data_IF_521134352233
#
_entry.id   IF_521134352233
#
_cell.length_a   1.000
_cell.length_b   1.000
_cell.length_c   1.000
_cell.angle_alpha   90.00
_cell.angle_beta   90.00
_cell.angle_gamma   90.00
#
_symmetry.space_group_name_H-M   'P 1'
#
loop_
_entity.id
_entity.type
_entity.pdbx_description
1 polymer ?
#
# COMPACT_ATOMS: atom_id res chain seq x y z
N UNK A 1 -75.78 -19.81 -2.22
CA UNK A 1 -74.97 -20.41 -1.80
C UNK A 1 -73.93 -18.96 -2.60
N UNK A 2 -72.98 -18.32 -1.69
CA UNK A 2 -72.37 -17.38 -1.83
C UNK A 2 -70.67 -17.82 -1.88
N UNK A 3 -69.88 -17.68 -3.16
CA UNK A 3 -68.31 -17.89 -3.37
C UNK A 3 -67.94 -16.65 -3.10
N UNK A 4 -66.83 -16.74 -1.79
CA UNK A 4 -65.55 -15.88 -1.64
C UNK A 4 -64.70 -16.00 -2.28
N UNK A 5 -64.38 -15.28 -3.59
CA UNK A 5 -63.22 -15.85 -4.35
C UNK A 5 -61.81 -15.34 -2.82
N UNK A 6 -60.75 -15.69 -2.16
CA UNK A 6 -59.72 -15.19 -1.72
C UNK A 6 -58.60 -14.99 -2.53
N UNK A 7 -58.43 -13.33 -2.95
CA UNK A 7 -56.79 -13.05 -3.77
C UNK A 7 -56.24 -13.48 -2.80
N UNK A 8 -55.28 -14.40 -3.32
CA UNK A 8 -53.86 -14.08 -2.64
C UNK A 8 -52.47 -13.27 -3.26
N UNK A 9 -52.64 -12.10 -2.72
CA UNK A 9 -51.38 -11.19 -3.01
C UNK A 9 -49.74 -11.98 -2.66
N UNK A 10 -49.36 -12.52 -4.18
CA UNK A 10 -47.88 -13.05 -3.91
C UNK A 10 -47.34 -11.83 -3.65
N UNK A 11 -46.70 -10.74 -2.79
CA UNK A 11 -45.83 -9.73 -2.38
C UNK A 11 -43.72 -10.89 -2.79
N UNK A 12 -43.65 -10.40 -4.91
CA UNK A 12 -42.56 -10.68 -4.90
C UNK A 12 -41.56 -9.63 -3.96
N UNK A 13 -40.58 -10.02 -3.19
CA UNK A 13 -39.82 -9.02 -2.70
C UNK A 13 -38.46 -9.56 -3.68
N UNK A 14 -38.66 -8.56 -4.68
CA UNK A 14 -37.21 -8.41 -5.38
C UNK A 14 -35.93 -7.75 -4.13
N UNK A 15 -35.63 -8.94 -4.04
CA UNK A 15 -33.45 -8.91 -3.63
C UNK A 15 -33.18 -8.97 -4.93
N UNK A 16 -32.85 -7.09 -5.03
CA UNK A 16 -31.71 -7.11 -5.65
C UNK A 16 -30.39 -7.67 -5.27
N UNK A 17 -30.15 -8.61 -6.01
CA UNK A 17 -28.80 -9.03 -5.78
C UNK A 17 -28.14 -8.31 -6.05
N UNK A 18 -27.55 -7.35 -5.72
CA UNK A 18 -26.10 -6.78 -5.54
C UNK A 18 -25.09 -7.20 -6.92
N UNK A 19 -24.89 -6.57 -8.06
CA UNK A 19 -24.51 -7.42 -9.31
C UNK A 19 -22.86 -7.54 -9.01
N UNK A 20 -22.21 -8.60 -8.57
CA UNK A 20 -20.90 -8.78 -8.37
C UNK A 20 -20.27 -7.82 -9.65
N UNK A 21 -19.63 -6.83 -8.62
CA UNK A 21 -18.75 -5.84 -10.27
C UNK A 21 -16.87 -6.26 -10.30
N UNK A 22 -16.43 -5.74 -10.94
CA UNK A 22 -14.82 -6.17 -10.81
C UNK A 22 -14.34 -4.63 -10.70
N UNK A 23 -13.33 -4.46 -9.88
CA UNK A 23 -12.39 -3.16 -9.51
C UNK A 23 -11.04 -3.48 -10.21
N UNK A 24 -9.95 -2.12 -10.96
CA UNK A 24 -8.33 -2.81 -11.37
C UNK A 24 -7.69 -1.87 -9.95
N UNK A 25 -7.26 -2.38 -9.40
CA UNK A 25 -6.22 -1.16 -8.66
C UNK A 25 -5.10 -1.49 -8.49
N UNK A 26 -4.49 0.07 -8.41
CA UNK A 26 -2.72 0.17 -8.82
C UNK A 26 -3.08 0.29 -7.20
N UNK A 27 -1.71 -1.09 -6.99
CA UNK A 27 -1.10 -0.85 -5.50
C UNK A 27 -0.11 -0.40 -5.04
N UNK A 28 0.65 0.34 -4.09
CA UNK A 28 1.97 0.28 -3.82
C UNK A 28 2.55 -1.29 -3.73
N UNK A 29 3.90 -1.55 -4.19
CA UNK A 29 4.41 -2.56 -3.85
C UNK A 29 4.61 -3.19 -2.28
N UNK A 30 4.80 -1.83 -1.70
CA UNK A 30 5.05 -2.30 0.00
C UNK A 30 3.53 -3.01 0.54
N UNK A 31 2.43 -2.70 -0.04
CA UNK A 31 0.79 -2.99 0.29
C UNK A 31 0.48 -4.39 -0.03
N UNK A 32 1.69 -5.14 -0.65
CA UNK A 32 1.08 -6.00 -1.65
C UNK A 32 0.67 -7.62 -0.75
N UNK A 33 0.80 -8.02 0.41
CA UNK A 33 0.50 -9.07 1.57
C UNK A 33 -0.74 -8.40 1.68
N UNK A 34 -0.64 -7.54 2.67
CA UNK A 34 -1.95 -7.19 2.99
C UNK A 34 -3.14 -6.70 1.50
N UNK A 35 -2.84 -6.04 0.93
CA UNK A 35 -3.88 -5.65 -0.55
C UNK A 35 -4.49 -7.09 -0.52
N UNK A 36 -3.66 -7.92 -0.95
CA UNK A 36 -3.89 -9.34 -1.39
C UNK A 36 -4.72 -9.68 -0.23
N UNK A 37 -4.65 -9.92 1.05
CA UNK A 37 -5.62 -10.34 2.39
C UNK A 37 -6.87 -9.50 2.55
N UNK A 38 -6.52 -8.27 2.07
CA UNK A 38 -8.18 -7.57 2.13
C UNK A 38 -8.90 -7.73 0.98
N UNK A 39 -8.35 -8.12 -0.25
CA UNK A 39 -9.25 -8.11 -1.66
C UNK A 39 -9.69 -9.19 -1.46
N UNK A 40 -9.28 -10.61 -0.74
CA UNK A 40 -10.18 -11.86 -0.91
C UNK A 40 -11.57 -11.87 0.62
N UNK A 41 -11.12 -10.81 1.35
CA UNK A 41 -11.92 -10.77 2.73
C UNK A 41 -13.35 -9.53 2.27
N UNK A 42 -13.09 -8.61 0.53
CA UNK A 42 -13.50 -7.94 0.28
C UNK A 42 -14.69 -8.84 -0.33
N UNK A 43 -14.07 -9.42 -1.02
CA UNK A 43 -14.80 -10.58 -2.47
C UNK A 43 -15.64 -11.05 -1.12
N UNK A 44 -15.40 -11.91 -0.76
CA UNK A 44 -16.15 -12.85 0.94
C UNK A 44 -17.24 -12.02 1.07
N UNK A 45 -16.82 -10.38 1.47
CA UNK A 45 -18.10 -9.67 2.54
C UNK A 45 -19.17 -8.94 1.35
N UNK A 46 -18.58 -8.88 -0.04
CA UNK A 46 -19.58 -7.75 -0.88
C UNK A 46 -19.66 -8.69 -2.21
N UNK A 47 -19.14 -9.88 -2.28
CA UNK A 47 -18.95 -10.26 -3.81
C UNK A 47 -18.29 -9.46 -4.75
N UNK A 48 -18.25 -8.45 -4.70
CA UNK A 48 -17.05 -7.57 -5.60
C UNK A 48 -15.89 -8.50 -5.74
N UNK A 49 -14.86 -8.04 -6.80
CA UNK A 49 -13.54 -8.27 -7.04
C UNK A 49 -12.84 -7.30 -7.26
N UNK A 50 -11.42 -6.91 -6.41
CA UNK A 50 -10.34 -6.20 -6.49
C UNK A 50 -9.39 -7.32 -7.24
N UNK A 51 -8.98 -6.66 -8.25
CA UNK A 51 -8.00 -7.06 -9.28
C UNK A 51 -6.70 -6.06 -9.38
N UNK A 52 -5.58 -6.79 -8.06
CA UNK A 52 -4.94 -5.87 -7.63
C UNK A 52 -3.69 -5.56 -8.88
N UNK A 53 -2.71 -4.76 -9.36
CA UNK A 53 -1.61 -4.29 -9.52
C UNK A 53 -0.78 -4.08 -8.62
N UNK A 54 0.34 -4.34 -8.62
CA UNK A 54 1.83 -3.82 -7.44
C UNK A 54 3.09 -3.42 -8.30
N UNK A 55 3.27 -2.32 -8.01
CA UNK A 55 4.66 -1.96 -8.14
C UNK A 55 5.10 -0.27 -7.50
N UNK A 56 5.71 0.78 -8.24
CA UNK A 56 6.28 1.90 -7.18
C UNK A 56 5.23 2.71 -7.71
N UNK A 57 4.51 3.21 -6.89
CA UNK A 57 3.74 4.56 -6.42
C UNK A 57 3.63 5.83 -7.77
N UNK A 58 5.40 5.99 -8.10
CA UNK A 58 4.97 6.99 -9.07
C UNK A 58 5.01 6.76 -10.51
N UNK A 59 5.60 4.88 -10.40
CA UNK A 59 5.19 4.42 -11.75
C UNK A 59 3.80 4.34 -12.22
N UNK A 60 2.98 3.81 -11.00
CA UNK A 60 1.59 4.17 -11.37
C UNK A 60 0.62 5.22 -11.71
N UNK A 61 1.93 6.66 -10.93
CA UNK A 61 1.26 7.78 -11.39
C UNK A 61 0.95 8.28 -12.90
N UNK A 62 1.88 8.17 -13.32
CA UNK A 62 3.08 8.06 -14.85
C UNK A 62 1.68 7.05 -16.07
N UNK A 63 1.33 5.77 -15.31
CA UNK A 63 0.68 5.01 -15.93
C UNK A 63 -0.48 5.73 -16.12
N UNK A 64 -0.93 5.82 -14.86
CA UNK A 64 -2.73 6.45 -14.82
C UNK A 64 -2.88 7.76 -15.53
N UNK A 65 -1.77 8.77 -15.29
CA UNK A 65 -1.84 9.95 -16.67
C UNK A 65 -1.31 9.51 -18.29
N UNK A 66 -1.25 8.20 -18.54
CA UNK A 66 -1.82 7.80 -20.05
C UNK A 66 -2.73 6.72 -19.90
N UNK A 67 -3.46 7.20 -19.17
CA UNK A 67 -4.68 6.26 -19.52
C UNK A 67 -4.95 4.89 -18.54
N UNK A 68 -3.97 4.61 -18.10
CA UNK A 68 -3.94 2.90 -18.01
C UNK A 68 -5.36 2.61 -17.02
N UNK A 69 -6.00 1.56 -17.17
CA UNK A 69 -7.42 1.17 -16.79
C UNK A 69 -7.31 1.32 -15.30
N UNK A 70 -6.74 1.72 -14.52
CA UNK A 70 -7.33 1.48 -12.90
C UNK A 70 -8.33 2.70 -12.16
N UNK A 71 -8.85 2.13 -11.40
CA UNK A 71 -9.92 2.70 -10.97
C UNK A 71 -9.63 3.16 -9.86
N UNK A 72 -8.97 2.42 -8.64
CA UNK A 72 -8.60 2.90 -7.46
C UNK A 72 -6.84 2.84 -7.74
N UNK A 73 -6.17 3.46 -6.67
CA UNK A 73 -5.04 3.72 -6.41
C UNK A 73 -4.80 3.81 -4.58
N UNK A 74 -3.95 3.27 -4.69
CA UNK A 74 -3.58 2.66 -2.94
C UNK A 74 -1.94 3.60 -3.18
N UNK A 75 -1.92 4.72 -2.83
CA UNK A 75 -0.01 5.06 -2.71
C UNK A 75 0.84 4.80 -1.68
N UNK A 76 1.77 5.01 -1.74
CA UNK A 76 3.20 4.66 -0.66
C UNK A 76 3.07 5.90 0.12
N UNK A 77 2.81 6.85 -0.71
CA UNK A 77 2.68 8.51 -0.19
C UNK A 77 1.36 8.89 -0.05
N UNK A 78 1.12 10.61 0.47
CA UNK A 78 0.17 10.86 0.06
C UNK A 78 0.19 12.55 -1.10
N UNK A 79 1.48 12.52 -1.30
CA UNK A 79 1.56 13.54 -2.37
C UNK A 79 1.21 12.94 -3.76
N UNK A 80 1.83 12.06 -4.68
CA UNK A 80 0.87 11.14 -5.68
C UNK A 80 -0.64 10.99 -5.84
N UNK A 81 -1.35 11.09 -4.53
CA UNK A 81 -2.99 10.72 -4.91
C UNK A 81 -3.50 12.41 -4.98
N UNK A 82 -2.45 13.54 -4.00
CA UNK A 82 -3.06 14.80 -4.50
C UNK A 82 -2.61 15.64 -5.73
N UNK A 83 -1.47 14.74 -6.11
CA UNK A 83 -1.13 15.53 -7.57
C UNK A 83 -2.01 14.28 -8.51
N UNK A 84 -2.59 13.23 -8.99
CA UNK A 84 -3.87 13.16 -9.35
C UNK A 84 -4.89 13.51 -9.38
N UNK A 85 -5.23 14.03 -8.11
CA UNK A 85 -6.65 15.19 -8.01
C UNK A 85 -5.97 16.28 -8.92
N UNK A 86 -5.40 17.05 -8.37
CA UNK A 86 -4.57 18.42 -9.11
C UNK A 86 -4.66 18.18 -10.42
N UNK A 87 -4.40 16.78 -11.29
CA UNK A 87 -4.24 16.94 -12.33
C UNK A 87 -5.78 16.23 -12.83
N UNK A 88 -6.83 16.30 -12.50
CA UNK A 88 -7.74 16.03 -13.01
C UNK A 88 -7.82 14.47 -13.27
N UNK A 89 -7.19 13.80 -12.53
CA UNK A 89 -6.76 12.08 -12.80
C UNK A 89 -7.86 11.26 -11.89
N UNK A 90 -8.15 12.05 -10.77
CA UNK A 90 -9.26 11.33 -9.65
C UNK A 90 -9.83 12.16 -9.28
N UNK A 91 -10.86 11.69 -8.63
CA UNK A 91 -12.02 12.22 -8.06
C UNK A 91 -12.01 13.25 -6.40
N UNK A 92 -12.34 14.51 -6.41
CA UNK A 92 -11.66 15.28 -5.39
C UNK A 92 -12.93 14.47 -4.12
N UNK A 93 -12.44 14.96 -2.90
CA UNK A 93 -12.22 14.49 -1.76
C UNK A 93 -12.59 13.07 -1.36
N UNK A 94 -12.13 11.81 -2.38
CA UNK A 94 -11.89 10.81 -2.04
C UNK A 94 -10.63 10.03 -1.26
N UNK A 95 -9.81 10.68 -1.41
CA UNK A 95 -7.89 10.83 -0.53
C UNK A 95 -8.78 10.62 1.05
N UNK A 96 -7.69 9.70 1.54
CA UNK A 96 -7.59 9.48 3.04
C UNK A 96 -6.32 8.62 3.06
N UNK A 97 -5.35 8.53 4.30
CA UNK A 97 -4.82 8.04 4.55
C UNK A 97 -5.03 6.46 5.16
N UNK A 98 -4.95 5.34 4.35
CA UNK A 98 -5.32 4.16 5.17
C UNK A 98 -4.45 3.39 5.70
N UNK A 99 -2.68 4.00 5.66
CA UNK A 99 -2.25 3.32 6.31
C UNK A 99 -0.84 4.30 6.42
N UNK A 100 -0.20 4.06 7.92
CA UNK A 100 1.10 4.82 7.93
C UNK A 100 2.36 4.00 8.13
N UNK A 101 3.44 4.04 7.31
CA UNK A 101 4.43 2.96 7.15
C UNK A 101 5.69 2.95 7.98
N UNK A 102 6.24 1.73 8.40
CA UNK A 102 7.51 2.03 8.93
C UNK A 102 8.47 1.44 8.05
N UNK A 103 9.51 2.56 7.96
CA UNK A 103 11.01 2.07 7.12
C UNK A 103 11.92 0.93 8.04
N UNK A 104 12.35 -0.01 7.41
CA UNK A 104 13.22 -1.12 8.42
C UNK A 104 14.39 -1.15 7.79
N UNK A 105 15.76 -0.77 8.16
CA UNK A 105 17.06 -1.84 7.68
C UNK A 105 16.81 -3.14 8.01
N UNK A 106 16.86 -4.21 6.84
CA UNK A 106 16.59 -5.46 7.17
C UNK A 106 17.93 -6.41 6.08
N UNK A 107 18.46 -7.72 6.98
CA UNK A 107 19.00 -8.36 6.82
C UNK A 107 18.62 -9.88 6.59
N UNK A 108 18.99 -10.87 5.60
CA UNK A 108 18.51 -12.14 5.55
C UNK A 108 18.92 -12.85 6.44
N UNK A 109 20.12 -11.82 6.86
CA UNK A 109 21.18 -13.48 8.04
C UNK A 109 20.71 -12.46 9.47
N UNK A 110 20.57 -13.48 10.42
CA UNK A 110 19.96 -13.37 11.49
C UNK A 110 21.81 -12.57 12.33
N UNK A 111 21.46 -11.47 13.55
CA UNK A 111 22.54 -10.60 14.02
C UNK A 111 23.46 -9.44 13.42
N UNK A 112 22.91 -9.65 11.94
CA UNK A 112 23.61 -8.74 10.60
C UNK A 112 23.14 -7.21 10.89
N UNK A 113 21.63 -6.75 11.23
CA UNK A 113 21.59 -5.82 11.89
C UNK A 113 21.21 -5.55 13.05
N UNK A 114 22.17 -4.64 13.88
CA UNK A 114 21.89 -4.38 15.35
C UNK A 114 21.68 -2.90 15.72
N UNK A 115 21.32 -2.18 14.70
CA UNK A 115 21.04 -0.94 14.42
C UNK A 115 21.35 0.02 13.46
N UNK A 116 21.69 1.30 13.78
CA UNK A 116 22.81 2.44 12.87
C UNK A 116 23.80 1.95 12.97
N UNK A 117 24.20 1.73 13.76
CA UNK A 117 25.86 1.04 13.78
C UNK A 117 26.00 0.18 12.73
N UNK A 118 25.29 -0.74 12.75
CA UNK A 118 25.59 -1.29 11.05
C UNK A 118 25.81 -0.87 9.74
N UNK A 119 25.29 0.00 9.64
CA UNK A 119 25.26 1.25 8.59
C UNK A 119 26.53 2.21 8.67
N UNK A 120 26.78 2.32 9.93
CA UNK A 120 27.76 3.20 10.43
C UNK A 120 29.39 2.47 10.42
N UNK A 121 29.64 1.23 10.60
CA UNK A 121 30.61 0.33 10.02
C UNK A 121 31.06 -0.16 8.79
N UNK A 122 30.03 0.15 7.89
CA UNK A 122 30.00 -0.24 6.25
C UNK A 122 30.87 -1.04 5.98
N UNK A 123 30.65 -2.46 6.33
CA UNK A 123 31.33 -3.58 6.44
C UNK A 123 29.79 -4.39 5.72
N UNK A 124 29.67 -4.04 4.28
CA UNK A 124 28.71 -4.76 3.38
C UNK A 124 29.62 -4.04 1.94
N UNK A 125 28.97 -4.72 0.72
CA UNK A 125 29.05 -3.83 -0.47
C UNK A 125 28.38 -3.41 -1.09
N UNK A 126 26.78 -4.17 -0.78
CA UNK A 126 25.83 -3.41 -1.15
C UNK A 126 24.60 -3.23 -0.46
N UNK A 127 23.96 -2.02 -0.54
CA UNK A 127 23.01 -1.52 0.54
C UNK A 127 21.75 -1.81 -0.65
N UNK A 128 20.36 -2.42 -0.72
CA UNK A 128 19.72 -2.22 -1.42
C UNK A 128 18.19 -1.23 -1.19
N UNK A 129 17.84 0.09 -2.10
CA UNK A 129 16.99 1.05 -1.71
C UNK A 129 16.06 0.71 -2.93
N UNK A 130 14.87 0.99 -2.61
CA UNK A 130 13.83 1.43 -3.94
C UNK A 130 14.47 2.61 -4.35
N UNK A 131 14.27 2.41 -6.27
CA UNK A 131 14.55 3.76 -6.34
C UNK A 131 13.85 5.45 -5.69
N UNK A 132 14.45 6.30 -5.15
CA UNK A 132 14.26 7.31 -4.52
C UNK A 132 13.04 8.38 -5.35
N UNK A 133 13.09 8.21 -6.79
CA UNK A 133 12.36 9.12 -7.83
C UNK A 133 10.76 9.06 -7.55
N UNK A 134 10.47 7.31 -7.66
CA UNK A 134 9.52 6.26 -8.31
C UNK A 134 8.90 5.73 -6.81
N UNK A 135 9.59 5.41 -6.18
CA UNK A 135 9.25 4.58 -4.35
C UNK A 135 9.62 5.65 -3.11
N UNK A 136 8.59 6.02 -2.62
CA UNK A 136 8.55 6.88 -1.32
C UNK A 136 9.20 6.33 -0.35
N UNK A 137 9.35 4.64 -0.14
CA UNK A 137 10.34 4.10 0.76
C UNK A 137 11.69 4.16 0.23
N UNK A 138 11.68 4.32 -0.85
CA UNK A 138 13.03 4.52 -1.47
C UNK A 138 13.63 6.02 -0.82
N UNK A 139 13.07 7.14 -0.93
CA UNK A 139 12.81 8.37 -0.81
C UNK A 139 13.58 8.68 0.66
N UNK A 140 12.93 7.86 1.78
CA UNK A 140 12.83 7.62 3.19
C UNK A 140 14.14 7.17 3.58
N UNK A 141 14.48 5.36 2.88
CA UNK A 141 15.85 5.48 3.11
C UNK A 141 16.95 6.43 2.46
N UNK A 142 16.83 7.51 1.95
CA UNK A 142 17.63 8.73 0.97
C UNK A 142 17.92 9.56 2.36
N UNK A 143 16.55 9.87 2.10
CA UNK A 143 16.58 10.77 4.18
C UNK A 143 17.01 10.38 4.82
N UNK A 144 16.85 8.79 5.79
CA UNK A 144 17.34 8.18 6.82
C UNK A 144 18.65 8.32 6.88
N UNK A 145 19.72 7.79 5.60
CA UNK A 145 20.80 8.44 5.43
C UNK A 145 21.52 10.09 5.37
N UNK A 146 21.13 10.61 4.87
CA UNK A 146 20.95 11.70 4.96
C UNK A 146 21.24 12.42 7.09
N UNK A 147 20.22 11.97 7.13
CA UNK A 147 19.50 12.08 8.58
C UNK A 147 21.03 11.96 9.45
N UNK A 148 21.63 10.55 8.90
CA UNK A 148 22.69 9.80 9.89
C UNK A 148 23.96 10.26 9.60
N UNK A 149 23.89 11.45 8.50
CA UNK A 149 25.06 12.18 7.46
C UNK A 149 25.76 10.53 6.73
N UNK A 150 25.78 9.59 6.34
CA UNK A 150 26.16 8.52 5.89
C UNK A 150 26.56 8.51 4.63
N UNK A 151 24.68 9.24 3.95
CA UNK A 151 24.48 9.28 2.65
C UNK A 151 25.95 9.30 1.46
N UNK A 152 26.80 9.98 1.42
CA UNK A 152 27.65 10.35 0.67
C UNK A 152 28.83 9.31 0.67
N UNK A 153 29.23 8.62 2.02
CA UNK A 153 29.92 7.77 2.18
C UNK A 153 29.24 6.25 1.39
N UNK A 154 28.41 6.64 1.60
CA UNK A 154 27.40 4.81 1.25
C UNK A 154 26.89 5.03 -0.08
N UNK A 155 26.92 5.96 -0.53
CA UNK A 155 26.15 6.30 -2.20
C UNK A 155 26.76 4.84 -2.65
N UNK A 156 28.37 4.90 -2.93
CA UNK A 156 29.08 4.06 -4.24
C UNK A 156 28.63 2.38 -3.36
N UNK A 157 27.94 1.78 -2.82
CA UNK A 157 27.53 1.08 -2.19
C UNK A 157 26.26 0.75 -2.25
N UNK A 158 24.75 1.91 -2.84
CA UNK A 158 23.85 1.51 -3.09
C UNK A 158 23.57 0.75 -4.67
N UNK A 159 22.73 -0.11 -4.20
CA UNK A 159 21.90 -0.90 -5.24
C UNK A 159 19.90 -0.35 -5.48
N UNK A 160 19.77 0.25 -6.44
CA UNK A 160 18.42 0.31 -6.26
C UNK A 160 17.97 -0.65 -7.05
N UNK A 161 16.29 -0.44 -6.42
CA UNK A 161 15.40 -1.65 -7.28
C UNK A 161 14.40 -0.36 -7.41
N UNK A 162 13.16 -1.03 -9.11
CA UNK A 162 12.60 -0.23 -9.61
C UNK A 162 11.32 -0.13 -8.08
N UNK A 163 11.72 -1.28 -7.13
CA UNK A 163 10.48 -0.44 -6.44
C UNK A 163 10.90 -0.90 -4.71
N UNK A 164 10.15 -0.99 -3.92
CA UNK A 164 10.65 -1.15 -2.72
C UNK A 164 10.52 -2.77 -2.54
N UNK A 165 9.48 -4.00 -3.29
CA UNK A 165 10.02 -4.86 -3.24
C UNK A 165 10.72 -5.44 -3.77
N UNK A 166 11.20 -5.21 -4.91
CA UNK A 166 12.43 -5.25 -5.43
C UNK A 166 13.94 -5.28 -4.79
N UNK A 167 13.90 -3.95 -4.09
CA UNK A 167 15.25 -3.72 -2.80
C UNK A 167 15.14 -4.90 -2.28
N UNK A 168 14.06 -5.39 -1.52
CA UNK A 168 13.65 -6.29 -0.15
C UNK A 168 14.15 -7.64 -1.05
N UNK A 169 13.73 -8.16 -2.38
CA UNK A 169 14.17 -9.16 -2.83
C UNK A 169 16.12 -9.04 -3.23
N UNK A 170 16.25 -8.07 -3.33
CA UNK A 170 17.85 -8.13 -3.46
C UNK A 170 18.34 -8.19 -1.83
N UNK A 171 18.01 -7.88 -0.73
CA UNK A 171 18.19 -8.32 0.01
C UNK A 171 18.01 -9.49 0.85
N UNK A 172 16.68 -10.31 0.14
CA UNK A 172 16.36 -11.34 0.34
C UNK A 172 17.21 -13.20 -0.40
N UNK A 173 17.85 -12.40 -1.10
CA UNK A 173 18.07 -13.15 -2.12
C UNK A 173 19.74 -13.67 -2.18
N UNK A 174 20.15 -12.22 -1.26
CA UNK A 174 21.68 -12.55 -0.76
C UNK A 174 22.23 -11.17 -2.08
N UNK A 175 21.66 -10.92 -3.16
CA UNK A 175 22.07 -9.50 -4.05
C UNK A 175 22.84 -8.26 -3.37
N UNK A 176 22.14 -7.91 -2.20
CA UNK A 176 22.95 -7.26 -0.95
C UNK A 176 22.73 -7.34 0.01
N UNK A 177 23.72 -7.19 1.08
CA UNK A 177 23.69 -8.23 2.55
C UNK A 177 22.82 -7.20 3.27
N UNK A 178 22.58 -6.13 2.74
CA UNK A 178 21.51 -4.84 3.53
C UNK A 178 20.60 -4.32 2.66
N UNK A 179 19.25 -4.71 2.87
CA UNK A 179 18.25 -3.42 2.58
C UNK A 179 17.06 -2.96 2.97
N UNK A 180 17.19 -2.04 2.77
CA UNK A 180 15.83 -0.92 3.25
C UNK A 180 14.20 -0.88 2.48
N UNK A 181 13.75 -1.76 3.53
CA UNK A 181 12.22 -2.35 3.06
C UNK A 181 10.90 -1.65 4.17
N UNK A 182 10.59 -1.85 3.64
CA UNK A 182 8.75 -1.83 4.59
C UNK A 182 8.72 -2.51 5.47
N UNK A 183 8.60 -2.33 6.60
CA UNK A 183 8.28 -3.43 7.93
C UNK A 183 7.07 -4.43 7.47
N UNK A 184 6.12 -4.40 6.81
CA UNK A 184 5.18 -4.89 6.15
C UNK A 184 5.66 -6.30 5.23
N UNK A 185 6.74 -6.05 4.79
CA UNK A 185 7.84 -6.87 4.22
C UNK A 185 8.08 -8.02 4.50
N UNK A 186 8.51 -7.89 5.56
CA UNK A 186 9.80 -8.80 6.77
C UNK A 186 9.00 -9.15 7.90
N UNK A 187 7.76 -8.05 8.59
CA UNK A 187 7.71 -8.62 9.72
C UNK A 187 7.30 -10.22 9.90
N UNK A 188 6.57 -10.67 8.95
CA UNK A 188 6.64 -12.30 8.84
C UNK A 188 7.09 -13.05 8.42
N UNK A 189 8.70 -12.37 8.52
CA UNK A 189 9.70 -13.52 7.43
C UNK A 189 10.26 -14.36 8.95
N UNK A 190 10.60 -15.01 8.85
CA UNK A 190 11.18 -16.02 9.81
C UNK A 190 12.53 -15.62 9.49
N UNK A 191 13.33 -15.46 10.60
CA UNK A 191 14.83 -15.03 10.84
C UNK A 191 15.42 -13.71 10.32
N UNK A 192 16.67 -13.78 10.05
CA UNK A 192 16.72 -12.62 10.09
C UNK A 192 17.22 -11.68 10.74
N UNK A 193 17.60 -10.54 10.73
CA UNK A 193 17.63 -9.00 11.44
C UNK A 193 17.48 -8.32 10.96
N UNK A 194 16.61 -7.19 11.70
CA UNK A 194 16.29 -5.53 11.45
C UNK A 194 16.49 -4.57 12.55
N UNK A 195 16.81 -3.67 11.90
CA UNK A 195 16.70 -2.38 12.70
C UNK A 195 15.25 -1.23 12.40
N UNK A 196 14.02 -1.37 12.58
CA UNK A 196 13.14 0.15 12.65
C UNK A 196 13.51 1.34 12.55
N UNK A 197 13.78 1.74 11.42
CA UNK A 197 14.48 3.55 11.85
C UNK A 197 13.65 4.20 11.92
N UNK A 198 13.84 5.17 13.61
CA UNK A 198 13.27 6.05 13.85
C UNK A 198 12.52 7.17 12.80
N UNK A 199 11.26 7.77 13.56
CA UNK A 199 10.57 8.55 12.67
C UNK A 199 11.09 10.23 12.41
N UNK A 200 12.11 10.31 13.53
CA UNK A 200 12.51 11.58 13.48
C UNK A 200 14.24 11.59 12.51
N UNK A 201 14.18 10.60 11.67
CA UNK A 201 15.24 10.34 10.59
C UNK A 201 14.79 10.27 9.10
N UNK A 202 13.77 10.55 8.54
CA UNK A 202 12.41 10.52 7.78
C UNK A 202 11.67 10.99 7.70
N UNK A 203 10.82 11.66 6.67
CA UNK A 203 8.88 12.28 6.69
C UNK A 203 8.34 11.17 6.95
N UNK A 204 7.48 10.88 7.65
CA UNK A 204 6.62 10.70 7.87
C UNK A 204 5.78 9.21 6.61
N UNK A 205 6.05 8.19 6.41
CA UNK A 205 5.29 7.40 5.18
C UNK A 205 3.70 7.34 5.35
N UNK A 206 2.99 8.03 5.02
CA UNK A 206 1.22 8.52 5.49
C UNK A 206 1.05 7.63 3.87
N UNK A 207 0.68 7.05 3.65
CA UNK A 207 -0.30 6.18 2.39
C UNK A 207 -1.57 6.34 1.99
N UNK A 208 -1.49 7.24 1.10
CA UNK A 208 -3.56 7.35 1.24
C UNK A 208 -3.79 6.84 -0.76
N UNK A 209 -5.06 6.25 -0.10
CA UNK A 209 -5.69 5.81 -1.38
C UNK A 209 -6.65 7.13 -2.26
N UNK A 210 -6.91 6.58 -3.29
CA UNK A 210 -8.15 7.53 -4.15
C UNK A 210 -8.92 6.72 -4.81
N UNK A 211 -10.25 7.30 -5.31
CA UNK A 211 -10.57 7.11 -6.12
C UNK A 211 -10.39 7.79 -7.87
N UNK A 212 -10.01 7.15 -9.19
CA UNK A 212 -9.52 7.32 -9.88
C UNK A 212 -10.95 7.52 -10.60
N UNK A 213 -11.18 8.90 -11.58
CA UNK A 213 -12.32 9.23 -12.48
C UNK A 213 -12.77 7.82 -13.60
N UNK A 214 -11.68 7.36 -13.76
CA UNK A 214 -12.39 5.82 -14.27
C UNK A 214 -12.94 4.60 -13.38
N UNK A 215 -12.97 5.17 -12.03
CA UNK A 215 -13.77 4.00 -11.39
C UNK A 215 -15.19 5.04 -10.69
N UNK A 216 -15.14 6.45 -10.99
CA UNK A 216 -16.06 7.21 -10.70
C UNK A 216 -17.56 6.95 -10.71
N UNK A 217 -17.79 5.82 -11.70
CA UNK A 217 -19.13 5.00 -11.71
C UNK A 217 -19.40 3.65 -11.10
N UNK A 218 -18.08 3.11 -10.96
CA UNK A 218 -18.29 1.58 -10.70
C UNK A 218 -18.05 2.00 -9.20
N UNK A 219 -19.14 0.84 -8.91
CA UNK A 219 -19.86 0.28 -7.80
C UNK A 219 -18.59 -0.09 -6.93
N UNK A 220 -18.11 -1.32 -7.48
CA UNK A 220 -16.78 -2.29 -6.92
C UNK A 220 -15.82 -1.00 -6.32
N UNK A 221 -15.31 0.03 -7.21
CA UNK A 221 -14.30 0.68 -6.61
C UNK A 221 -14.47 1.75 -5.80
N UNK A 222 -15.52 2.45 -5.82
CA UNK A 222 -16.37 3.01 -4.40
C UNK A 222 -16.05 2.00 -3.19
N UNK A 223 -17.03 0.95 -3.04
CA UNK A 223 -17.21 -0.23 -2.27
C UNK A 223 -15.91 -0.87 -1.54
N UNK A 224 -14.87 -0.81 -2.30
CA UNK A 224 -13.06 -1.49 -2.30
C UNK A 224 -12.72 -0.22 -1.16
N UNK A 225 -12.70 1.09 -1.64
CA UNK A 225 -12.28 2.31 -0.97
C UNK A 225 -13.44 2.61 0.32
N UNK A 226 -14.64 2.61 0.81
CA UNK A 226 -15.25 2.29 1.56
C UNK A 226 -14.57 0.84 2.70
N UNK A 227 -14.64 -0.12 2.35
CA UNK A 227 -14.52 -1.43 2.67
C UNK A 227 -12.59 -0.97 3.35
N UNK A 228 -11.60 -0.30 3.11
CA UNK A 228 -10.48 -0.36 3.64
C UNK A 228 -10.94 1.00 5.10
N UNK A 229 -12.03 1.18 5.33
CA UNK A 229 -12.49 2.20 6.36
C UNK A 229 -12.74 1.18 7.62
N UNK A 230 -13.64 0.18 6.75
CA UNK A 230 -13.79 -1.36 8.13
C UNK A 230 -13.28 -2.06 8.92
N UNK A 231 -13.08 -2.70 9.95
CA UNK A 231 -12.84 -2.94 11.02
C UNK A 231 -11.85 -4.31 10.46
N UNK A 232 -12.21 -5.13 9.67
CA UNK A 232 -11.23 -6.10 9.01
C UNK A 232 -10.14 -5.68 8.24
N UNK A 233 -10.38 -4.93 7.38
CA UNK A 233 -10.04 -4.24 6.62
C UNK A 233 -8.33 -3.61 7.96
N UNK A 234 -8.77 -3.08 8.72
CA UNK A 234 -8.41 -2.25 9.49
C UNK A 234 -7.26 -3.07 10.43
N UNK A 235 -7.81 -3.87 10.53
CA UNK A 235 -7.19 -5.09 11.48
C UNK A 235 -5.91 -5.82 10.71
N UNK A 236 -6.09 -6.08 9.50
CA UNK A 236 -5.03 -6.80 8.57
C UNK A 236 -3.91 -5.82 8.36
N UNK A 237 -4.36 -4.76 8.24
CA UNK A 237 -3.30 -3.48 8.11
C UNK A 237 -2.23 -3.58 9.31
N UNK A 238 -2.89 -3.26 10.34
CA UNK A 238 -2.76 -3.50 11.32
C UNK A 238 -1.27 -4.62 11.70
N UNK A 239 -2.07 -5.60 11.67
CA UNK A 239 -1.35 -7.09 11.61
C UNK A 239 -0.05 -6.97 10.60
N UNK A 240 0.23 -6.29 9.94
CA UNK A 240 1.58 -5.80 8.97
C UNK A 240 2.43 -5.06 9.12
N UNK A 241 2.35 -4.52 10.74
CA UNK A 241 2.94 -3.46 11.42
C UNK A 241 2.53 -1.94 10.92
N UNK A 242 1.69 -2.00 10.07
CA UNK A 242 0.81 -0.20 9.85
C UNK A 242 1.01 0.13 10.79
N UNK A 243 1.10 1.44 11.06
CA UNK A 243 0.16 2.38 12.39
C UNK A 243 -1.38 2.94 11.26
N UNK A 244 -1.92 2.54 12.12
CA UNK A 244 -3.74 3.48 11.41
C UNK A 244 -3.67 5.01 11.73
N UNK A 245 -4.30 5.71 10.51
CA UNK A 245 -4.61 6.94 10.28
C UNK A 245 -6.34 6.74 11.30
N UNK A 246 -6.30 7.90 12.24
CA UNK A 246 -7.97 8.00 12.45
C UNK A 246 -8.92 7.96 11.26
N UNK A 247 -10.27 7.17 11.81
CA UNK A 247 -11.30 7.14 10.27
C UNK A 247 -11.83 8.98 10.18
N UNK A 248 -12.00 9.24 9.57
CA UNK A 248 -12.53 10.58 9.03
C UNK A 248 -14.14 10.17 9.59
N UNK A 249 -14.59 11.23 10.63
CA UNK A 249 -16.41 11.24 11.07
C UNK A 249 -16.65 11.43 9.81
N UNK A 250 -17.95 10.79 9.96
CA UNK A 250 -18.80 9.99 8.79
C UNK A 250 -19.08 12.02 8.18
N UNK A 251 -19.23 12.54 6.88
CA UNK A 251 -19.75 13.73 6.84
C UNK A 251 -21.74 13.81 6.90
N UNK A 252 -21.61 14.71 7.90
CA UNK A 252 -23.06 15.20 8.73
C UNK A 252 -24.19 15.54 7.33
#
# INVERSE_FOLDING_TARGET
MKRTAAAVLLLWAAAFAAQAGETQVAVAANFTEPATEIAKLFAQKTGHTARLSFGASGAFLTQIAQGAPFEVFLSADAARPAKAIQDGLAVPGTDFTYAIGTLVLWSKDAGRVTGPETLKAGDFQHLAIADPKSAPYGQAAIETLQSLGLYDTLAPKIVQGTSIAQAQQFAATGNAELGFAALAQVIKTEGGSRWDAPEDLHKPILQDAVLLKTGADNEAAKAFLDFLHQPEARAVIASFGYALAPVPAPAG
#
